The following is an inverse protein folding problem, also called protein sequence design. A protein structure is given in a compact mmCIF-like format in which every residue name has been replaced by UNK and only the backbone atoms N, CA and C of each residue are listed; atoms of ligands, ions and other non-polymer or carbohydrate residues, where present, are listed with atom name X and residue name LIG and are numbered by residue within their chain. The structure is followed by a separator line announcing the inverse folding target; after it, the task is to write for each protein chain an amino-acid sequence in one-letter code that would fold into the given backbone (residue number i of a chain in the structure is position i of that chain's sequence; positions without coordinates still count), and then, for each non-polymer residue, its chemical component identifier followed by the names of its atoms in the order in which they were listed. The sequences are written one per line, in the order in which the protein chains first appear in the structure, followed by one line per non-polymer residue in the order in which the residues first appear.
data_IF_403424252237
#
_entry.id   IF_403424252237
#
_cell.length_a   1.000
_cell.length_b   1.000
_cell.length_c   1.000
_cell.angle_alpha   90.00
_cell.angle_beta   90.00
_cell.angle_gamma   90.00
#
_symmetry.space_group_name_H-M   'P 1'
#
loop_
_entity.id
_entity.type
_entity.pdbx_description
1 polymer ?
#
# COMPACT_ATOMS: atom_id res chain seq x y z
N UNK A 1 2.43 22.45 22.36
CA UNK A 1 2.48 21.15 22.37
C UNK A 1 2.42 20.31 20.82
N UNK A 2 2.82 20.01 19.87
CA UNK A 2 3.50 18.77 18.92
C UNK A 2 4.63 18.37 19.23
N UNK A 3 4.23 17.40 19.62
CA UNK A 3 5.31 16.26 19.87
C UNK A 3 6.00 15.72 18.59
N UNK A 4 7.14 16.30 18.02
CA UNK A 4 7.24 15.54 17.02
C UNK A 4 8.30 14.43 17.46
N UNK A 5 7.52 13.47 17.75
CA UNK A 5 7.47 11.93 17.45
C UNK A 5 8.19 11.31 16.49
N UNK A 6 9.66 11.21 16.52
CA UNK A 6 10.53 10.03 15.67
C UNK A 6 8.91 9.64 14.84
N UNK A 7 9.08 10.52 13.22
CA UNK A 7 7.80 9.27 12.33
C UNK A 7 8.17 7.93 11.85
N UNK A 8 7.95 7.05 12.70
CA UNK A 8 8.59 5.95 12.73
C UNK A 8 8.25 5.72 11.21
N UNK A 9 9.53 4.65 10.86
CA UNK A 9 9.66 4.03 9.21
C UNK A 9 8.06 3.14 8.91
N UNK A 10 7.55 3.52 7.82
CA UNK A 10 6.18 2.85 7.40
C UNK A 10 6.47 1.48 7.37
N UNK A 11 5.72 0.54 8.00
CA UNK A 11 5.61 -0.88 7.70
C UNK A 11 4.15 -1.25 7.56
N UNK A 12 4.52 -2.19 6.41
CA UNK A 12 3.32 -2.94 5.83
C UNK A 12 3.69 -4.26 5.43
N UNK A 13 2.68 -5.21 5.89
CA UNK A 13 2.92 -6.47 6.12
C UNK A 13 1.76 -7.49 5.06
N UNK A 14 1.73 -8.19 4.02
CA UNK A 14 0.70 -8.67 3.47
C UNK A 14 0.81 -10.26 3.53
N UNK A 15 -0.40 -10.99 4.11
CA UNK A 15 -0.35 -12.06 3.70
C UNK A 15 -1.60 -12.86 2.91
N UNK A 16 -1.62 -13.87 2.80
CA UNK A 16 -2.62 -14.74 2.01
C UNK A 16 -3.12 -15.56 3.03
N UNK A 17 -4.57 -15.75 3.64
CA UNK A 17 -5.08 -16.61 4.41
C UNK A 17 -5.93 -17.41 4.22
N UNK A 18 -5.99 -18.16 3.01
CA UNK A 18 -7.21 -19.39 2.69
C UNK A 18 -8.43 -18.78 2.38
N UNK A 19 -8.71 -17.94 2.05
CA UNK A 19 -9.97 -16.97 1.40
C UNK A 19 -9.63 -15.16 1.62
N UNK A 20 -8.93 -14.57 2.48
CA UNK A 20 -8.38 -13.49 2.54
C UNK A 20 -7.17 -12.81 2.55
N UNK A 21 -7.08 -11.70 2.05
CA UNK A 21 -5.77 -10.81 2.36
C UNK A 21 -5.63 -10.04 3.05
N UNK A 22 -4.64 -10.60 4.12
CA UNK A 22 -4.58 -9.36 5.34
C UNK A 22 -3.22 -8.50 4.84
N UNK A 23 -3.95 -7.69 4.72
CA UNK A 23 -2.75 -6.04 4.54
C UNK A 23 -2.74 -5.19 6.24
N UNK A 24 -1.55 -5.48 6.96
CA UNK A 24 -0.94 -5.11 8.43
C UNK A 24 0.00 -4.24 8.47
N UNK A 25 -0.70 -3.57 8.75
CA UNK A 25 0.71 -2.15 8.98
C UNK A 25 0.76 -0.86 9.37
N UNK A 26 1.90 -0.39 10.26
CA UNK A 26 1.46 0.85 11.27
C UNK A 26 1.01 1.95 10.75
N UNK A 27 1.20 2.56 11.53
CA UNK A 27 -0.25 4.31 10.87
C UNK A 27 0.81 4.49 10.17
N UNK A 28 1.93 4.98 9.78
CA UNK A 28 3.00 5.46 9.15
C UNK A 28 2.51 4.47 7.62
N UNK A 29 2.91 2.97 7.84
CA UNK A 29 2.49 2.11 6.42
C UNK A 29 1.33 2.33 5.79
N UNK A 30 -0.02 2.65 6.63
CA UNK A 30 -1.38 2.64 6.88
C UNK A 30 -1.80 4.12 5.48
N UNK A 31 -0.88 5.23 5.95
CA UNK A 31 -1.15 6.58 5.75
C UNK A 31 -0.54 6.28 4.10
N UNK A 32 0.72 5.58 4.12
CA UNK A 32 1.17 5.55 3.15
C UNK A 32 0.89 4.82 1.93
N UNK A 33 0.17 3.78 2.46
CA UNK A 33 -0.94 3.11 1.10
C UNK A 33 -2.11 3.47 0.92
N UNK A 34 -2.81 4.40 1.61
CA UNK A 34 -3.88 5.60 1.63
C UNK A 34 -3.32 6.60 0.50
N UNK A 35 -2.23 6.96 0.63
CA UNK A 35 -1.56 7.95 -0.28
C UNK A 35 -1.23 7.46 -1.73
N UNK A 36 -1.09 5.99 -2.00
CA UNK A 36 -0.81 5.25 -3.33
C UNK A 36 -2.24 5.36 -3.75
N UNK A 37 -3.09 4.90 -2.77
CA UNK A 37 -4.27 4.68 -3.27
C UNK A 37 -5.29 6.07 -4.20
N UNK A 38 -4.75 7.28 -3.42
CA UNK A 38 -5.27 8.37 -3.71
C UNK A 38 -4.30 9.17 -5.39
N UNK A 39 -3.44 8.68 -4.81
CA UNK A 39 -2.68 8.61 -6.47
C UNK A 39 -3.21 7.89 -7.87
N UNK A 40 -3.35 6.58 -7.64
CA UNK A 40 -4.04 5.99 -8.45
C UNK A 40 -5.64 6.40 -8.65
N UNK A 41 -6.36 6.97 -7.45
CA UNK A 41 -7.86 7.60 -7.80
C UNK A 41 -7.35 9.09 -8.28
N UNK A 42 -6.72 10.14 -9.12
CA UNK A 42 -6.33 11.11 -9.48
C UNK A 42 -7.01 11.33 -10.79
N UNK A 43 -7.66 12.40 -11.23
CA UNK A 43 -8.39 12.32 -12.63
C UNK A 43 -7.37 12.19 -13.71
N UNK A 44 -6.57 12.32 -13.88
CA UNK A 44 -5.46 12.60 -14.73
C UNK A 44 -4.48 11.18 -15.33
N UNK A 45 -4.60 9.87 -13.97
CA UNK A 45 -4.32 8.66 -14.22
C UNK A 45 -5.36 8.12 -14.70
N UNK A 46 -4.89 7.11 -16.46
CA UNK A 46 -5.55 6.28 -16.85
C UNK A 46 -5.94 4.92 -16.25
N UNK A 47 -7.01 4.39 -16.64
CA UNK A 47 -7.60 3.03 -16.15
C UNK A 47 -6.34 2.09 -16.46
N UNK A 48 -6.42 0.87 -15.62
CA UNK A 48 -5.30 -0.35 -15.50
C UNK A 48 -4.11 0.39 -15.22
N UNK A 49 -4.07 1.56 -14.79
CA UNK A 49 -2.56 2.11 -13.69
C UNK A 49 -2.66 1.19 -12.61
N UNK A 50 -1.26 0.50 -11.88
CA UNK A 50 -1.28 -0.11 -11.05
C UNK A 50 0.53 0.06 -10.84
N UNK A 51 0.37 -0.40 -9.14
CA UNK A 51 1.85 -0.26 -8.41
C UNK A 51 1.69 -1.61 -7.78
N UNK A 52 2.74 -2.33 -7.79
CA UNK A 52 3.19 -3.15 -7.32
C UNK A 52 4.12 -2.94 -5.82
N UNK A 53 3.77 -3.73 -5.44
CA UNK A 53 4.95 -3.60 -3.69
C UNK A 53 5.30 -5.19 -3.44
N UNK A 54 6.59 -5.37 -3.96
CA UNK A 54 7.01 -6.62 -3.29
C UNK A 54 8.00 -7.19 -1.91
N UNK A 55 8.47 -7.82 -1.76
CA UNK A 55 9.66 -8.55 -0.68
C UNK A 55 10.93 -7.52 -1.35
N UNK A 56 11.10 -6.72 -0.37
CA UNK A 56 12.77 -6.01 -0.51
C UNK A 56 12.70 -4.48 -1.36
N UNK A 57 11.01 -4.27 -2.52
CA UNK A 57 10.71 -3.58 -2.52
C UNK A 57 9.21 -2.53 -1.84
N UNK A 58 9.11 -2.24 -0.92
CA UNK A 58 7.85 -1.70 -0.41
C UNK A 58 7.40 -2.42 0.66
N UNK A 59 7.63 -3.94 0.81
CA UNK A 59 7.48 -4.75 1.61
C UNK A 59 8.23 -5.13 2.21
N UNK A 60 8.29 -5.53 3.43
CA UNK A 60 9.79 -7.06 3.72
C UNK A 60 9.51 -8.28 3.22
N UNK A 61 10.27 -8.88 3.29
CA UNK A 61 10.87 -10.10 2.68
C UNK A 61 10.14 -11.04 3.26
N UNK A 62 9.54 -12.06 2.48
CA UNK A 62 8.30 -13.29 3.00
C UNK A 62 7.29 -12.36 2.54
N UNK A 63 6.39 -11.10 2.46
CA UNK A 63 5.26 -11.08 2.45
C UNK A 63 4.94 -11.23 0.97
N UNK A 64 3.77 -11.66 0.85
CA UNK A 64 3.03 -11.87 -0.05
C UNK A 64 2.98 -10.40 -1.15
N UNK A 65 3.23 -10.57 -2.47
CA UNK A 65 2.79 -9.34 -3.66
C UNK A 65 1.75 -8.89 -3.54
N UNK A 66 1.35 -7.69 -3.27
CA UNK A 66 0.44 -6.49 -3.39
C UNK A 66 0.50 -5.58 -4.41
N UNK A 67 -0.50 -5.91 -5.55
CA UNK A 67 -1.01 -5.20 -6.69
C UNK A 67 -1.97 -4.21 -6.41
N UNK A 68 -2.27 -2.65 -6.32
CA UNK A 68 -3.31 -1.71 -6.02
C UNK A 68 -3.55 -0.98 -7.76
N UNK A 69 -4.79 -1.52 -8.37
CA UNK A 69 -4.97 -0.85 -9.58
C UNK A 69 -5.96 -0.02 -9.36
N UNK A 70 -5.76 0.75 -10.72
CA UNK A 70 -7.09 1.54 -11.26
C UNK A 70 -7.67 0.42 -11.71
N UNK A 71 -9.48 0.48 -11.87
CA UNK A 71 -10.16 -0.28 -12.52
C UNK A 71 -10.02 0.31 -13.96
N UNK A 72 -10.54 -0.47 -15.14
CA UNK A 72 -11.30 -0.06 -15.86
C UNK A 72 -12.47 0.36 -15.82
N UNK A 73 -12.81 1.81 -16.16
CA UNK A 73 -14.64 2.09 -16.04
C UNK A 73 -14.69 2.06 -17.44
N UNK A 74 -15.66 0.35 -17.98
CA UNK A 74 -16.38 0.74 -19.03
C UNK A 74 -17.03 1.40 -19.74
#
# INVERSE_FOLDING_TARGET
MRDDSVRADARIEVRSLGGEVVIEANAAGLRTLAGHLLVLAGDDVPDGSHLHLEGGNGLPEGSAGLVLERCHDE
#
